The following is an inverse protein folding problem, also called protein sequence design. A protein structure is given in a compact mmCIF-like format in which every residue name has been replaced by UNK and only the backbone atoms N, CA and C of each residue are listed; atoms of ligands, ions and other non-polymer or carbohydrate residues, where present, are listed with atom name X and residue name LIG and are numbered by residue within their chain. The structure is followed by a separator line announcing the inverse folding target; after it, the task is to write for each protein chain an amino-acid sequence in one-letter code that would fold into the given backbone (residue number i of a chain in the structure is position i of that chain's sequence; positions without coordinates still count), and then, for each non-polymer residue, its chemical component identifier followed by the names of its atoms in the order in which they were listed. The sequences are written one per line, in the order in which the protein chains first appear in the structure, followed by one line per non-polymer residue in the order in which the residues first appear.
data_IF_351427514394
#
_entry.id   IF_351427514394
#
_cell.length_a   1.000
_cell.length_b   1.000
_cell.length_c   1.000
_cell.angle_alpha   90.00
_cell.angle_beta   90.00
_cell.angle_gamma   90.00
#
_symmetry.space_group_name_H-M   'P 1'
#
loop_
_entity.id
_entity.type
_entity.pdbx_description
1 polymer ?
#
# COMPACT_ATOMS: atom_id res chain seq x y z
N UNK A 1 6.93 -44.09 -86.88
CA UNK A 1 6.71 -44.39 -85.73
C UNK A 1 6.50 -42.68 -84.94
N UNK A 2 5.51 -41.95 -84.71
CA UNK A 2 5.25 -41.20 -83.88
C UNK A 2 4.87 -40.98 -82.49
N UNK A 3 5.73 -40.73 -81.44
CA UNK A 3 5.88 -40.69 -80.08
C UNK A 3 5.12 -39.42 -79.92
N UNK A 4 3.46 -39.78 -78.96
CA UNK A 4 2.68 -38.68 -78.82
C UNK A 4 3.33 -38.25 -77.18
N UNK A 5 4.19 -37.05 -77.05
CA UNK A 5 3.72 -36.74 -75.53
C UNK A 5 2.72 -36.48 -75.12
N UNK A 6 2.39 -36.45 -74.01
CA UNK A 6 1.38 -36.01 -73.53
C UNK A 6 1.76 -35.24 -72.22
N UNK A 7 1.62 -34.02 -72.28
CA UNK A 7 1.79 -33.39 -70.89
C UNK A 7 0.22 -33.43 -69.63
N UNK A 8 0.76 -33.53 -69.06
CA UNK A 8 -0.20 -33.33 -67.54
C UNK A 8 0.04 -31.78 -66.77
N UNK A 9 -0.99 -30.93 -67.11
CA UNK A 9 -0.89 -29.79 -66.53
C UNK A 9 -1.40 -30.17 -64.72
N UNK A 10 -0.11 -29.99 -63.80
CA UNK A 10 -0.50 -29.64 -62.60
C UNK A 10 -0.85 -28.52 -62.09
N UNK A 11 -2.20 -28.35 -61.98
CA UNK A 11 -2.73 -26.96 -61.44
C UNK A 11 -2.27 -27.27 -59.72
N UNK A 12 -1.25 -26.38 -59.49
CA UNK A 12 -1.08 -26.10 -57.83
C UNK A 12 -2.26 -25.36 -57.24
N UNK A 13 -3.05 -25.53 -56.91
CA UNK A 13 -3.56 -25.17 -55.27
C UNK A 13 -3.06 -24.41 -54.79
N UNK A 14 -2.38 -23.46 -54.29
CA UNK A 14 -1.95 -22.44 -53.34
C UNK A 14 -3.17 -21.94 -52.37
N UNK A 15 -3.25 -22.90 -51.22
CA UNK A 15 -4.18 -22.70 -50.50
C UNK A 15 -3.32 -21.19 -49.37
N UNK A 16 -3.46 -20.43 -49.62
CA UNK A 16 -3.22 -19.37 -48.74
C UNK A 16 -3.58 -19.22 -47.34
N UNK A 17 -3.14 -19.40 -45.84
CA UNK A 17 -3.70 -19.70 -45.12
C UNK A 17 -3.55 -18.07 -44.75
N UNK A 18 -4.64 -17.79 -44.54
CA UNK A 18 -4.53 -16.05 -43.12
C UNK A 18 -4.87 -16.61 -42.38
N UNK A 19 -3.24 -16.44 -41.56
CA UNK A 19 -2.91 -15.91 -39.95
C UNK A 19 -3.38 -15.25 -39.83
N UNK A 20 -4.47 -15.28 -39.02
CA UNK A 20 -5.37 -13.76 -38.40
C UNK A 20 -4.10 -13.88 -36.98
N UNK A 21 -3.71 -13.42 -36.93
CA UNK A 21 -3.30 -12.72 -35.73
C UNK A 21 -3.89 -11.88 -35.11
N UNK A 22 -4.84 -12.22 -34.21
CA UNK A 22 -5.76 -11.59 -32.97
C UNK A 22 -4.36 -11.13 -32.30
N UNK A 23 -3.97 -9.71 -32.50
CA UNK A 23 -3.39 -9.24 -30.87
C UNK A 23 -4.30 -9.68 -30.01
N UNK A 24 -3.81 -10.07 -29.32
CA UNK A 24 -4.02 -10.49 -27.53
C UNK A 24 -3.52 -8.97 -27.50
N UNK A 25 -4.16 -8.13 -27.04
CA UNK A 25 -4.24 -6.54 -26.58
C UNK A 25 -2.92 -7.35 -25.29
N UNK A 26 -1.87 -6.68 -25.02
CA UNK A 26 -1.53 -6.82 -23.47
C UNK A 26 -1.89 -6.19 -22.72
N UNK A 27 -1.83 -7.21 -21.55
CA UNK A 27 -2.46 -5.99 -20.65
C UNK A 27 -1.92 -5.06 -20.32
N UNK A 28 -2.79 -3.78 -20.39
CA UNK A 28 -2.44 -2.44 -20.63
C UNK A 28 -1.56 -2.46 -19.19
N UNK A 29 -0.18 -2.49 -19.32
CA UNK A 29 0.61 -2.25 -17.86
C UNK A 29 0.62 -0.74 -17.48
N UNK A 30 -0.63 -1.26 -16.42
CA UNK A 30 -0.56 0.66 -15.82
C UNK A 30 0.56 0.55 -15.17
N UNK A 31 1.14 1.42 -15.28
CA UNK A 31 2.62 2.06 -14.33
C UNK A 31 2.08 2.02 -13.17
N UNK A 32 2.66 1.46 -12.44
CA UNK A 32 1.93 1.04 -10.88
C UNK A 32 3.19 1.14 -10.22
N UNK A 33 4.04 2.36 -10.40
CA UNK A 33 5.34 2.88 -10.20
C UNK A 33 6.28 1.34 -9.83
N UNK A 34 6.10 0.21 -10.52
CA UNK A 34 7.02 -0.55 -9.90
C UNK A 34 6.51 -1.77 -9.16
N UNK A 35 5.53 -1.17 -8.15
CA UNK A 35 4.52 -2.38 -7.43
C UNK A 35 3.69 -3.46 -8.39
N UNK A 36 3.15 -4.45 -7.34
CA UNK A 36 2.77 -5.61 -8.61
C UNK A 36 1.09 -5.15 -7.47
N UNK A 37 0.08 -5.97 -7.91
CA UNK A 37 -1.14 -5.68 -6.71
C UNK A 37 -1.06 -7.51 -6.32
N UNK A 38 -0.96 -7.32 -5.01
CA UNK A 38 -1.27 -8.14 -4.36
C UNK A 38 -2.50 -8.66 -4.24
N UNK A 39 -3.22 -10.10 -4.46
CA UNK A 39 -4.51 -10.61 -4.45
C UNK A 39 -5.67 -9.21 -5.20
N UNK A 40 -7.09 -9.55 -4.92
CA UNK A 40 -7.82 -9.09 -5.38
C UNK A 40 -8.26 -7.68 -4.57
N UNK A 41 -8.77 -6.70 -4.58
CA UNK A 41 -8.99 -5.52 -3.79
C UNK A 41 -10.61 -5.57 -3.82
N UNK A 42 -11.39 -5.18 -2.89
CA UNK A 42 -12.70 -5.88 -2.32
C UNK A 42 -13.39 -4.39 -2.92
N UNK A 43 -14.46 -4.82 -3.70
CA UNK A 43 -15.59 -4.70 -4.59
C UNK A 43 -16.61 -4.10 -4.57
N UNK A 44 -17.16 -4.08 -3.25
CA UNK A 44 -18.35 -3.75 -2.11
C UNK A 44 -17.83 -3.22 -1.21
N UNK A 45 -17.69 -1.87 -1.45
CA UNK A 45 -17.26 -0.96 -0.29
C UNK A 45 -18.59 -0.44 0.56
N UNK A 46 -19.01 -0.74 1.93
CA UNK A 46 -20.02 -0.31 2.66
C UNK A 46 -20.14 1.20 2.50
N UNK A 47 -21.51 1.51 2.41
CA UNK A 47 -21.82 2.95 2.62
C UNK A 47 -21.10 3.65 3.81
N UNK A 48 -20.88 4.55 4.29
CA UNK A 48 -20.06 5.18 4.87
C UNK A 48 -21.39 5.71 6.51
N UNK A 49 -22.49 5.56 5.98
CA UNK A 49 -23.06 5.13 7.39
C UNK A 49 -23.20 3.70 7.51
N UNK A 50 -23.10 2.78 7.38
CA UNK A 50 -22.85 1.54 7.61
C UNK A 50 -21.12 0.68 8.37
N UNK A 51 -20.80 2.05 8.33
CA UNK A 51 -19.17 1.69 8.79
C UNK A 51 -19.04 1.23 10.44
N UNK A 52 -19.10 -0.11 10.39
CA UNK A 52 -18.79 0.34 12.15
C UNK A 52 -16.82 -0.64 11.85
N UNK A 53 -16.17 0.71 13.06
CA UNK A 53 -14.58 0.20 13.03
C UNK A 53 -13.85 -0.32 14.13
N UNK A 54 -13.24 -1.28 13.90
CA UNK A 54 -12.25 -1.83 15.16
C UNK A 54 -11.23 -1.74 15.32
N UNK A 55 -10.75 -0.55 15.77
CA UNK A 55 -9.18 -0.32 16.60
C UNK A 55 -8.29 -1.54 16.74
N UNK A 56 -7.44 -1.75 16.74
CA UNK A 56 -6.54 -2.73 17.08
C UNK A 56 -5.09 -2.27 17.45
N UNK A 57 -4.56 -2.19 18.42
CA UNK A 57 -3.03 -1.78 19.18
C UNK A 57 -2.84 -3.54 18.84
N UNK A 58 -1.88 -4.16 18.17
CA UNK A 58 -0.89 -5.13 17.91
C UNK A 58 -0.42 -5.49 19.55
N UNK A 59 0.34 -4.54 19.65
CA UNK A 59 0.89 -4.87 21.49
C UNK A 59 0.26 -5.45 22.75
N UNK A 60 -1.23 -4.71 22.38
CA UNK A 60 -2.15 -5.00 23.47
C UNK A 60 -3.10 -6.31 23.39
N UNK A 61 -3.39 -6.25 21.74
CA UNK A 61 -4.50 -6.98 21.88
C UNK A 61 -4.67 -8.66 22.21
N UNK A 62 -3.33 -9.25 22.35
CA UNK A 62 -2.90 -10.51 22.51
C UNK A 62 -1.87 -10.71 22.92
N UNK A 63 -1.55 -11.85 23.83
CA UNK A 63 -0.04 -12.53 24.76
C UNK A 63 0.96 -12.48 23.26
N UNK A 64 0.32 -12.70 22.23
CA UNK A 64 1.73 -12.46 21.36
C UNK A 64 2.22 -11.78 20.86
N UNK A 65 0.87 -10.13 20.65
CA UNK A 65 1.12 -8.64 20.13
C UNK A 65 1.69 -8.41 19.20
N UNK A 66 0.99 -9.64 18.13
CA UNK A 66 1.16 -9.56 16.48
C UNK A 66 -0.17 -9.70 16.19
N UNK A 67 0.25 -9.84 14.53
CA UNK A 67 -0.94 -10.14 13.35
C UNK A 67 -1.54 -11.15 13.47
N UNK A 68 -0.84 -12.49 14.12
CA UNK A 68 -1.59 -13.97 14.02
C UNK A 68 -2.37 -13.84 15.22
N UNK A 69 -2.05 -12.83 16.34
CA UNK A 69 -2.69 -13.26 17.70
C UNK A 69 -4.59 -12.58 17.27
N UNK A 70 -4.55 -11.72 16.33
CA UNK A 70 -5.54 -10.58 15.96
C UNK A 70 -6.32 -11.87 14.76
N UNK A 71 -5.38 -12.26 13.74
CA UNK A 71 -5.94 -13.10 13.56
C UNK A 71 -7.06 -14.17 13.82
N UNK A 72 -6.44 -14.66 14.37
CA UNK A 72 -7.11 -15.74 15.36
C UNK A 72 -8.71 -15.59 15.83
N UNK A 73 -8.98 -13.78 16.07
CA UNK A 73 -10.08 -13.20 16.53
C UNK A 73 -10.55 -13.03 15.24
N UNK A 74 -10.62 -12.96 14.64
CA UNK A 74 -11.17 -12.30 13.32
C UNK A 74 -12.70 -13.00 13.49
N UNK A 75 -13.38 -13.82 13.50
CA UNK A 75 -14.97 -14.37 13.82
C UNK A 75 -15.14 -13.65 15.38
N UNK A 76 -14.27 -13.68 15.73
CA UNK A 76 -15.14 -12.66 17.36
C UNK A 76 -15.02 -11.15 16.95
N UNK A 77 -14.35 -10.63 15.99
CA UNK A 77 -14.80 -9.11 15.49
C UNK A 77 -15.92 -9.12 14.61
N UNK A 78 -15.74 -10.18 13.63
CA UNK A 78 -17.04 -10.07 12.97
C UNK A 78 -18.18 -10.27 13.51
N UNK A 79 -18.47 -11.30 14.79
CA UNK A 79 -19.81 -11.11 15.54
C UNK A 79 -19.80 -10.12 15.81
N UNK A 80 -19.44 -9.02 16.24
CA UNK A 80 -19.19 -7.11 16.95
C UNK A 80 -20.31 -6.45 15.73
N UNK A 81 -20.41 -7.23 14.25
CA UNK A 81 -20.75 -6.69 13.28
C UNK A 81 -19.68 -5.57 12.07
N UNK A 82 -18.53 -5.70 12.63
CA UNK A 82 -17.35 -4.76 12.47
C UNK A 82 -17.39 -5.05 10.93
N UNK A 83 -17.12 -4.48 10.31
CA UNK A 83 -16.53 -4.13 8.58
C UNK A 83 -15.42 -3.60 8.15
N UNK A 84 -15.09 -2.35 9.05
CA UNK A 84 -13.22 -2.08 9.05
C UNK A 84 -12.20 -2.35 10.76
N UNK A 85 -11.22 -2.73 9.89
CA UNK A 85 -10.42 -3.16 10.82
C UNK A 85 -8.94 -2.07 10.55
N UNK A 86 -9.19 -1.46 11.96
CA UNK A 86 -7.82 -0.33 11.77
C UNK A 86 -6.71 -0.72 12.88
N UNK A 87 -5.89 -1.33 12.32
CA UNK A 87 -4.33 -1.74 12.64
C UNK A 87 -3.78 -0.27 12.67
N UNK A 88 -3.54 -0.09 13.99
CA UNK A 88 -2.78 1.44 14.58
C UNK A 88 -1.01 0.71 13.72
N UNK A 89 -0.26 1.69 13.87
CA UNK A 89 0.79 1.69 12.93
C UNK A 89 1.74 0.18 13.09
N UNK A 90 1.82 -0.43 12.07
CA UNK A 90 2.47 -1.94 11.80
C UNK A 90 3.94 -1.73 11.03
N UNK A 91 4.34 -0.51 10.55
CA UNK A 91 5.12 -0.14 9.84
C UNK A 91 6.55 -0.09 10.95
N UNK A 92 7.85 -0.86 10.60
CA UNK A 92 9.27 -0.86 11.31
C UNK A 92 9.29 0.60 12.19
N UNK A 93 9.15 0.52 13.38
CA UNK A 93 9.08 1.93 14.49
C UNK A 93 10.66 1.40 15.19
N UNK A 94 10.57 2.79 15.74
CA UNK A 94 12.34 2.81 16.13
C UNK A 94 12.38 4.15 17.51
N UNK A 95 13.70 4.63 17.39
CA UNK A 95 13.66 5.87 17.87
C UNK A 95 13.98 5.12 20.02
N UNK A 96 14.46 6.17 21.23
CA UNK A 96 14.71 5.61 22.32
C UNK A 96 13.50 5.22 22.83
N UNK A 97 12.22 5.47 22.84
CA UNK A 97 10.97 4.74 23.29
C UNK A 97 10.40 3.51 22.62
N UNK A 98 11.14 3.63 21.26
CA UNK A 98 9.76 2.60 20.82
C UNK A 98 8.24 2.53 20.50
N UNK A 99 8.25 4.02 20.10
CA UNK A 99 6.75 4.17 19.96
C UNK A 99 6.28 3.64 18.71
N UNK A 100 5.02 3.26 18.53
CA UNK A 100 4.39 2.89 17.13
C UNK A 100 4.69 3.61 16.35
N UNK A 101 4.34 4.68 16.81
CA UNK A 101 4.03 6.09 16.12
C UNK A 101 5.72 7.09 15.60
N UNK A 102 6.65 6.61 15.65
CA UNK A 102 8.06 6.56 15.21
C UNK A 102 8.42 5.71 14.71
N UNK A 103 8.30 6.12 13.09
CA UNK A 103 8.53 5.32 11.90
C UNK A 103 9.54 5.26 12.21
N UNK A 104 10.17 3.70 11.54
CA UNK A 104 11.76 4.32 10.93
C UNK A 104 12.36 3.38 9.66
N UNK A 105 11.03 2.72 9.56
CA UNK A 105 10.99 2.61 7.74
C UNK A 105 9.40 1.96 7.13
N UNK A 106 9.11 2.97 6.42
CA UNK A 106 7.56 3.04 5.68
C UNK A 106 7.42 1.35 4.79
N UNK A 107 8.00 0.66 4.78
CA UNK A 107 8.48 -0.13 3.76
C UNK A 107 8.22 -1.84 4.04
N UNK A 108 8.76 -1.27 5.82
CA UNK A 108 8.64 -2.78 5.99
C UNK A 108 7.45 -2.87 7.32
N UNK A 109 6.77 -4.23 7.74
CA UNK A 109 6.19 -4.38 8.40
C UNK A 109 7.01 -4.51 10.28
N UNK A 110 6.84 -4.12 11.38
CA UNK A 110 7.73 -4.13 12.07
C UNK A 110 7.68 -5.82 12.86
N UNK A 111 8.96 -6.47 13.16
CA UNK A 111 9.25 -7.54 12.77
C UNK A 111 8.72 -8.08 14.19
N UNK A 112 8.26 -7.38 15.45
CA UNK A 112 7.48 -7.53 16.64
C UNK A 112 5.97 -8.00 15.99
N UNK A 113 5.28 -7.21 14.84
CA UNK A 113 4.23 -8.06 14.53
C UNK A 113 4.33 -8.88 13.26
N UNK A 114 5.44 -8.99 12.88
CA UNK A 114 5.00 -10.31 11.80
C UNK A 114 6.08 -9.72 10.76
N UNK A 115 5.60 -10.42 9.56
CA UNK A 115 6.33 -9.88 8.25
C UNK A 115 4.86 -9.73 7.18
N UNK A 116 5.67 -8.82 5.98
CA UNK A 116 4.46 -8.69 4.84
C UNK A 116 3.69 -9.89 4.72
N UNK A 117 3.95 -10.96 4.67
CA UNK A 117 3.35 -12.32 4.51
C UNK A 117 2.61 -12.66 5.59
N UNK A 118 2.35 -12.21 6.27
CA UNK A 118 1.71 -12.11 7.60
C UNK A 118 0.83 -11.79 7.39
N UNK A 119 1.11 -9.93 7.35
CA UNK A 119 -0.08 -9.02 6.78
C UNK A 119 -1.22 -9.49 5.40
N UNK A 120 -0.25 -9.90 5.09
CA UNK A 120 -1.13 -10.53 3.22
C UNK A 120 -2.33 -11.44 3.56
N UNK A 121 -1.68 -12.54 4.42
CA UNK A 121 -2.68 -13.27 5.22
C UNK A 121 -3.53 -12.93 5.97
N UNK A 122 -2.98 -12.10 6.89
CA UNK A 122 -4.93 -11.28 7.66
C UNK A 122 -5.42 -10.59 6.87
N UNK A 123 -5.04 -10.03 6.08
CA UNK A 123 -6.15 -9.14 5.24
C UNK A 123 -6.76 -9.93 4.62
N UNK A 124 -6.26 -11.13 3.50
CA UNK A 124 -7.01 -12.13 2.85
C UNK A 124 -7.88 -12.69 3.68
N UNK A 125 -7.47 -13.23 4.97
CA UNK A 125 -8.70 -13.55 5.63
C UNK A 125 -10.11 -12.42 6.28
N UNK A 126 -9.72 -11.38 6.55
CA UNK A 126 -10.48 -10.33 6.92
C UNK A 126 -11.72 -10.12 5.77
N UNK A 127 -11.11 -10.04 4.70
CA UNK A 127 -11.48 -10.27 3.63
C UNK A 127 -12.83 -10.89 3.15
N UNK A 128 -12.30 -12.27 3.92
CA UNK A 128 -12.97 -13.49 3.46
C UNK A 128 -14.30 -13.24 4.25
N UNK A 129 -14.29 -12.61 5.43
CA UNK A 129 -15.28 -12.13 5.96
C UNK A 129 -16.26 -11.12 6.12
N UNK A 130 -15.77 -9.85 5.06
CA UNK A 130 -16.34 -9.40 4.23
C UNK A 130 -15.69 -8.38 5.33
N UNK A 131 -14.52 -8.44 5.94
CA UNK A 131 -13.73 -7.04 6.78
C UNK A 131 -13.04 -6.34 6.16
N UNK A 132 -13.01 -4.71 5.56
CA UNK A 132 -11.92 -4.30 4.79
C UNK A 132 -10.40 -3.79 6.10
N UNK A 133 -9.39 -3.80 5.84
CA UNK A 133 -8.28 -3.39 6.26
C UNK A 133 -7.80 -2.12 6.08
N UNK A 134 -8.01 -1.05 6.84
CA UNK A 134 -6.81 -0.23 7.05
C UNK A 134 -6.03 0.35 7.81
N UNK A 135 -4.96 0.71 7.45
CA UNK A 135 -3.49 0.91 8.10
C UNK A 135 -3.50 2.14 8.61
N UNK A 136 -3.09 2.48 10.18
CA UNK A 136 -2.85 3.46 10.48
C UNK A 136 -1.57 4.38 9.33
N UNK A 137 -1.53 5.61 9.13
CA UNK A 137 -0.56 6.30 8.22
C UNK A 137 0.04 7.92 9.07
N UNK A 138 1.22 7.13 9.76
CA UNK A 138 1.82 8.58 10.23
C UNK A 138 3.16 9.43 9.25
N UNK A 139 2.48 10.51 8.56
CA UNK A 139 2.44 10.84 7.52
C UNK A 139 3.73 12.42 8.19
N UNK A 140 3.21 12.81 9.32
CA UNK A 140 4.27 14.14 9.83
C UNK A 140 5.39 14.30 10.36
N UNK A 141 5.71 12.73 10.52
CA UNK A 141 6.95 12.90 11.50
C UNK A 141 7.96 11.34 11.02
N UNK A 142 8.98 11.10 11.41
CA UNK A 142 9.74 9.91 11.46
C UNK A 142 10.33 9.96 12.77
N UNK A 143 11.14 8.67 13.00
CA UNK A 143 11.66 8.45 14.37
C UNK A 143 12.96 8.81 13.70
N UNK A 144 14.03 9.61 14.36
CA UNK A 144 15.25 9.82 14.40
C UNK A 144 16.75 8.68 13.42
N UNK A 145 16.24 7.48 13.82
CA UNK A 145 16.63 6.70 12.90
C UNK A 145 16.21 6.18 11.73
N UNK A 146 15.43 7.07 11.20
CA UNK A 146 14.92 7.11 9.97
C UNK A 146 15.67 6.57 8.76
N UNK A 147 15.34 5.86 7.66
CA UNK A 147 16.68 6.03 6.72
C UNK A 147 16.85 7.31 5.61
N UNK A 148 15.83 8.31 6.30
CA UNK A 148 15.90 9.43 5.29
C UNK A 148 16.33 10.39 5.77
N UNK A 149 16.50 9.80 6.75
CA UNK A 149 17.69 11.16 7.64
C UNK A 149 19.06 11.06 6.79
N UNK A 150 19.38 10.45 6.09
CA UNK A 150 20.80 10.81 5.30
C UNK A 150 20.32 11.59 4.49
N UNK A 151 19.05 12.67 4.16
CA UNK A 151 18.63 13.58 3.17
C UNK A 151 18.07 14.54 4.32
N UNK A 152 18.83 15.37 5.13
CA UNK A 152 18.43 16.40 6.19
C UNK A 152 17.64 17.10 5.26
N UNK A 153 17.00 17.58 3.87
CA UNK A 153 16.46 18.42 2.99
C UNK A 153 15.08 17.96 3.55
N UNK A 154 14.89 16.94 3.75
CA UNK A 154 13.32 16.04 4.06
C UNK A 154 12.77 16.57 5.35
N UNK A 155 14.00 17.05 6.46
CA UNK A 155 13.13 17.59 7.28
C UNK A 155 13.36 18.78 8.09
N UNK A 156 12.05 19.50 8.52
CA UNK A 156 11.76 20.63 8.85
C UNK A 156 13.17 20.62 9.30
N UNK A 157 13.73 22.16 9.70
CA UNK A 157 14.86 22.74 9.96
C UNK A 157 15.08 23.91 10.61
N UNK A 158 15.77 24.27 11.57
CA UNK A 158 16.20 25.53 12.31
C UNK A 158 16.80 26.36 11.46
N UNK A 159 16.63 27.96 12.39
CA UNK A 159 17.79 28.42 11.67
C UNK A 159 19.43 28.47 11.75
N UNK A 160 19.63 27.37 12.41
CA UNK A 160 20.96 26.88 12.12
C UNK A 160 20.94 25.82 11.43
N UNK A 161 20.11 25.18 10.57
CA UNK A 161 20.27 24.01 9.55
C UNK A 161 19.92 22.57 10.71
N UNK A 162 20.11 22.48 11.98
CA UNK A 162 19.55 21.30 13.07
C UNK A 162 18.19 20.43 12.09
N UNK A 163 17.79 19.55 12.35
CA UNK A 163 16.43 18.96 12.11
C UNK A 163 16.02 19.46 13.03
N UNK A 164 14.55 19.43 13.44
CA UNK A 164 13.45 20.01 14.53
C UNK A 164 12.37 18.93 14.74
N UNK A 165 11.77 18.57 15.57
CA UNK A 165 11.06 17.63 16.04
C UNK A 165 9.40 18.68 15.74
N UNK A 166 8.41 17.94 15.37
CA UNK A 166 7.20 19.06 15.22
C UNK A 166 6.81 20.32 16.22
N UNK A 167 6.61 21.29 15.71
CA UNK A 167 6.78 22.44 16.35
C UNK A 167 5.49 22.60 16.82
N UNK A 168 5.27 23.26 18.04
CA UNK A 168 4.26 23.39 18.97
C UNK A 168 3.94 22.01 19.57
N UNK A 169 5.06 21.04 19.80
CA UNK A 169 4.36 19.57 20.24
C UNK A 169 5.67 19.38 21.38
N UNK A 170 5.39 18.48 22.13
CA UNK A 170 6.05 17.81 23.06
C UNK A 170 6.84 16.58 22.45
N UNK A 171 6.79 16.12 20.95
CA UNK A 171 7.69 15.09 20.41
C UNK A 171 8.84 15.16 19.91
N UNK A 172 9.45 14.85 21.46
CA UNK A 172 10.93 14.90 21.12
C UNK A 172 11.24 13.92 20.31
N UNK A 173 10.75 12.77 20.71
CA UNK A 173 11.42 11.32 20.30
C UNK A 173 11.06 11.18 18.63
N UNK A 174 10.63 11.77 17.86
CA UNK A 174 10.10 12.14 16.21
C UNK A 174 10.94 12.87 15.78
N UNK A 175 11.47 13.32 14.26
CA UNK A 175 11.54 14.27 13.43
C UNK A 175 10.08 14.98 12.56
N UNK A 176 10.46 16.10 12.62
CA UNK A 176 9.47 16.51 11.57
C UNK A 176 9.58 16.74 9.97
N UNK A 177 8.68 15.68 9.57
CA UNK A 177 8.91 16.03 7.80
C UNK A 177 8.71 17.21 6.70
N UNK A 178 9.64 17.65 5.76
CA UNK A 178 9.70 18.89 5.39
C UNK A 178 8.64 18.78 4.45
N UNK A 179 7.41 19.24 4.17
CA UNK A 179 6.56 19.03 2.86
C UNK A 179 6.74 20.01 1.77
N UNK A 180 7.50 21.38 1.60
CA UNK A 180 7.72 22.04 0.71
C UNK A 180 9.09 21.10 -0.34
N UNK A 181 9.45 19.98 0.36
CA UNK A 181 10.65 18.97 -0.49
C UNK A 181 9.57 18.22 -0.97
N UNK A 182 9.50 18.47 -2.81
CA UNK A 182 8.80 17.43 -2.77
C UNK A 182 8.96 16.37 -3.31
N UNK A 183 10.24 16.03 -3.63
CA UNK A 183 10.96 14.26 -3.44
C UNK A 183 10.34 13.50 -2.18
N UNK A 184 10.25 14.77 -1.21
CA UNK A 184 9.85 13.62 0.21
C UNK A 184 8.37 13.39 -0.10
N UNK A 185 7.67 14.50 -0.40
CA UNK A 185 6.05 14.42 -0.20
C UNK A 185 5.88 12.86 -1.39
N UNK A 186 6.36 13.06 -3.10
CA UNK A 186 6.54 12.07 -3.82
C UNK A 186 6.81 10.76 -2.89
N UNK A 187 7.48 10.96 -2.16
CA UNK A 187 8.31 9.24 -1.97
C UNK A 187 7.21 8.96 -0.48
N UNK A 188 6.96 9.87 0.29
CA UNK A 188 5.72 9.39 1.26
C UNK A 188 4.37 9.02 0.08
N UNK A 189 3.67 9.87 -0.89
CA UNK A 189 2.43 9.06 -1.82
C UNK A 189 3.09 7.43 -2.04
N UNK A 190 4.37 7.42 -2.34
CA UNK A 190 4.80 6.21 -3.07
C UNK A 190 4.70 4.82 -2.14
N UNK A 191 5.28 5.54 -0.59
CA UNK A 191 5.03 4.60 0.61
C UNK A 191 3.48 3.73 0.67
N UNK A 192 2.82 5.04 0.66
CA UNK A 192 1.32 4.45 0.69
C UNK A 192 0.61 3.96 -0.60
N UNK A 193 1.01 4.04 -1.90
CA UNK A 193 1.01 2.98 -3.00
C UNK A 193 1.52 1.60 -2.48
N UNK A 194 2.78 1.42 -2.19
CA UNK A 194 3.04 0.14 -1.87
C UNK A 194 2.10 -0.74 -0.41
N UNK A 195 1.49 0.12 0.03
CA UNK A 195 0.86 -1.28 1.21
C UNK A 195 -0.36 -1.28 0.46
N UNK A 196 -0.92 -0.65 -0.40
CA UNK A 196 -2.35 -0.63 -0.98
C UNK A 196 -2.38 -1.64 -2.08
N UNK A 197 -0.75 -1.93 -2.93
CA UNK A 197 -0.74 -2.77 -3.89
C UNK A 197 -0.18 -4.08 -3.55
N UNK A 198 1.39 -4.02 -2.95
CA UNK A 198 1.71 -5.08 -2.22
C UNK A 198 1.33 -5.95 -1.17
N UNK A 199 0.59 -5.12 -0.26
CA UNK A 199 -0.47 -5.87 1.16
C UNK A 199 -1.64 -6.10 0.34
N UNK A 200 -2.77 -5.47 -0.30
CA UNK A 200 -4.11 -5.15 -0.49
C UNK A 200 -4.81 -4.93 0.50
N UNK A 201 -3.84 -3.85 1.16
CA UNK A 201 -4.17 -2.92 1.78
C UNK A 201 -5.47 -1.75 1.54
N UNK A 202 -7.09 -1.54 2.47
CA UNK A 202 -7.85 -1.26 1.72
C UNK A 202 -8.02 0.48 1.82
N UNK A 203 -7.27 1.28 2.57
CA UNK A 203 -7.05 2.56 2.68
C UNK A 203 -6.20 3.14 4.25
N UNK A 204 -6.57 4.04 4.58
CA UNK A 204 -5.42 4.27 5.92
C UNK A 204 -6.35 5.58 6.36
N UNK A 205 -5.86 5.36 7.93
CA UNK A 205 -6.43 6.54 9.21
C UNK A 205 -5.21 7.23 9.00
N UNK A 206 -5.50 8.73 8.97
CA UNK A 206 -4.03 9.38 8.64
C UNK A 206 -3.85 9.83 10.13
N UNK A 207 -2.60 10.14 10.62
CA UNK A 207 -2.04 10.22 12.12
C UNK A 207 -2.07 11.51 11.89
N UNK A 208 -2.54 12.95 13.18
CA UNK A 208 -2.08 14.13 13.23
C UNK A 208 -2.14 14.72 11.73
N UNK A 209 -3.28 14.23 10.84
CA UNK A 209 -3.27 15.13 9.74
C UNK A 209 -3.46 16.95 9.44
N UNK A 210 -4.00 17.22 10.49
CA UNK A 210 -3.58 18.37 10.65
C UNK A 210 -2.51 19.54 11.17
N UNK A 211 -1.48 18.84 10.90
CA UNK A 211 -0.15 18.83 11.08
C UNK A 211 1.00 18.73 9.35
N UNK A 212 -0.30 17.99 8.31
CA UNK A 212 0.74 17.47 7.02
C UNK A 212 -0.59 18.38 6.28
N UNK A 213 0.07 19.33 4.82
CA UNK A 213 -0.49 20.44 4.37
C UNK A 213 -1.69 19.76 3.44
N UNK A 214 -2.60 20.22 3.68
CA UNK A 214 -3.81 20.03 2.88
C UNK A 214 -3.61 19.38 1.39
N UNK A 215 -2.79 20.35 0.54
CA UNK A 215 -2.29 20.23 -0.70
C UNK A 215 -1.62 18.69 -0.89
N UNK A 216 -1.03 18.15 0.11
CA UNK A 216 -0.17 17.31 -0.17
C UNK A 216 -1.40 16.15 0.94
N UNK A 217 -2.28 15.91 1.03
CA UNK A 217 -3.51 15.05 1.08
C UNK A 217 -4.28 14.75 -0.05
N UNK A 218 -4.38 15.94 -0.42
CA UNK A 218 -5.66 15.84 -1.90
C UNK A 218 -4.43 15.17 -3.05
N UNK A 219 -3.24 15.36 -2.94
CA UNK A 219 -2.45 14.72 -3.83
C UNK A 219 -2.24 13.60 -3.81
N UNK A 220 -2.44 13.31 -2.28
CA UNK A 220 -2.13 11.50 -2.64
C UNK A 220 -3.49 11.13 -2.31
N UNK A 221 -4.60 11.22 -1.93
CA UNK A 221 -6.01 10.92 -2.24
C UNK A 221 -5.95 10.80 -4.10
N UNK A 222 -5.90 11.54 -4.88
CA UNK A 222 -5.72 11.63 -6.09
C UNK A 222 -5.00 10.46 -6.97
N UNK A 223 -3.91 10.38 -6.19
CA UNK A 223 -2.61 9.25 -6.60
C UNK A 223 -2.94 7.79 -6.22
N UNK A 224 -4.04 7.82 -5.33
CA UNK A 224 -4.49 6.81 -4.67
C UNK A 224 -5.62 5.93 -5.39
N UNK A 225 -6.45 6.91 -5.51
CA UNK A 225 -7.91 6.82 -6.05
C UNK A 225 -7.34 6.33 -7.53
N UNK A 226 -6.60 6.70 -8.31
CA UNK A 226 -5.58 6.58 -9.51
C UNK A 226 -5.33 4.95 -9.70
N UNK A 227 -5.19 4.26 -8.82
CA UNK A 227 -4.91 3.35 -8.54
C UNK A 227 -5.91 2.12 -9.25
N UNK A 228 -6.01 1.39 -10.25
CA UNK A 228 -7.25 0.50 -10.88
C UNK A 228 -7.89 -0.61 -9.94
N UNK A 229 -9.22 -0.66 -9.97
CA UNK A 229 -10.03 -1.09 -9.37
C UNK A 229 -10.31 -0.52 -7.88
N UNK A 230 -10.03 0.34 -7.57
CA UNK A 230 -9.42 1.27 -5.94
C UNK A 230 -10.56 2.71 -6.42
N UNK A 231 -11.69 2.48 -5.15
CA UNK A 231 -12.66 3.39 -4.99
C UNK A 231 -11.89 4.67 -3.73
#
# INVERSE_FOLDING_TARGET
MRCRIQYYLIAIFSLAFIFSCDKEEDPVDNETDGYHQYGTPVANIPENEELVMYEVNLRAFSSGGDLEGVQNRLDNIAELGVNIIWLMPIQANGGPINSPYAISDYYAVDEEYGTLENLRTFIAEAHSRNMLVILDWVANHTAWDHTWMADSSWYTQDLNGNIIHPSGTNWTDVADLNFDNENMANRMIDAMKYWVLEANADGYRCDAADYVPFEFWKRAIDSLRAIPNRE
#
